data_IF_981991457901
#
_entry.id   IF_981991457901
#
_cell.length_a   1.000
_cell.length_b   1.000
_cell.length_c   1.000
_cell.angle_alpha   90.00
_cell.angle_beta   90.00
_cell.angle_gamma   90.00
#
_symmetry.space_group_name_H-M   'P 1'
#
loop_
_entity.id
_entity.type
_entity.pdbx_description
1 polymer ?
#
# COMPACT_ATOMS: atom_id res chain seq x y z
N UNK A 1 -56.22 28.62 -25.08
CA UNK A 1 -55.54 28.21 -24.33
C UNK A 1 -55.95 26.78 -24.30
N UNK A 2 -55.32 25.93 -25.15
CA UNK A 2 -55.47 24.90 -26.01
C UNK A 2 -54.96 23.69 -24.80
N UNK A 3 -55.52 22.57 -24.24
CA UNK A 3 -55.39 21.37 -23.28
C UNK A 3 -54.56 20.79 -24.01
N UNK A 4 -53.37 20.27 -23.31
CA UNK A 4 -52.95 19.09 -23.57
C UNK A 4 -53.35 17.97 -24.61
N UNK A 5 -53.29 17.84 -25.05
CA UNK A 5 -53.84 16.07 -25.82
C UNK A 5 -53.39 14.93 -24.88
N UNK A 6 -54.37 14.33 -24.22
CA UNK A 6 -54.42 12.66 -23.95
C UNK A 6 -53.35 11.83 -24.72
N UNK A 7 -52.22 11.54 -25.21
CA UNK A 7 -51.71 10.72 -25.93
C UNK A 7 -52.08 9.45 -25.51
N UNK A 8 -53.06 8.85 -26.56
CA UNK A 8 -53.94 7.76 -26.13
C UNK A 8 -52.64 6.68 -26.30
N UNK A 9 -52.58 5.67 -25.03
CA UNK A 9 -51.87 4.90 -25.14
C UNK A 9 -52.01 3.84 -25.81
N UNK A 10 -50.90 3.09 -26.66
CA UNK A 10 -50.80 2.04 -27.28
C UNK A 10 -51.72 0.77 -26.24
N UNK A 11 -52.46 -0.12 -27.51
CA UNK A 11 -53.57 -1.00 -26.73
C UNK A 11 -52.90 -2.15 -25.83
N UNK A 12 -51.64 -2.39 -25.90
CA UNK A 12 -50.54 -3.30 -24.94
C UNK A 12 -50.60 -2.45 -23.79
N UNK A 13 -50.04 -1.11 -23.69
CA UNK A 13 -49.81 -0.03 -22.70
C UNK A 13 -51.23 0.27 -22.10
N UNK A 14 -52.19 0.17 -22.46
CA UNK A 14 -53.71 0.18 -22.32
C UNK A 14 -54.25 -1.20 -21.09
N UNK A 15 -53.94 -2.05 -21.85
CA UNK A 15 -53.98 -3.64 -20.97
C UNK A 15 -52.91 -4.09 -20.02
N UNK A 16 -51.83 -3.18 -19.96
CA UNK A 16 -50.86 -3.42 -18.62
C UNK A 16 -51.70 -2.18 -17.36
N UNK A 17 -51.91 -1.01 -17.99
CA UNK A 17 -52.71 -0.27 -16.76
C UNK A 17 -53.98 -0.63 -16.48
N UNK A 18 -55.01 -1.40 -17.73
CA UNK A 18 -55.87 -2.25 -16.75
C UNK A 18 -55.54 -2.88 -15.63
N UNK A 19 -54.40 -3.89 -16.44
CA UNK A 19 -54.43 -5.42 -15.48
C UNK A 19 -53.66 -4.70 -14.09
N UNK A 20 -52.78 -3.93 -14.32
CA UNK A 20 -52.08 -3.45 -12.73
C UNK A 20 -53.32 -2.65 -11.95
N UNK A 21 -54.08 -2.24 -12.25
CA UNK A 21 -55.11 -1.48 -11.59
C UNK A 21 -56.13 -2.65 -11.23
N UNK A 22 -56.31 -3.83 -12.07
CA UNK A 22 -57.42 -5.06 -11.82
C UNK A 22 -56.80 -5.68 -10.75
N UNK A 23 -55.06 -5.86 -10.42
CA UNK A 23 -54.56 -6.42 -9.54
C UNK A 23 -53.83 -5.60 -7.76
N UNK A 24 -54.25 -3.88 -8.21
CA UNK A 24 -53.99 -3.76 -7.38
C UNK A 24 -55.62 -3.37 -6.23
N UNK A 25 -56.87 -3.42 -6.85
CA UNK A 25 -57.56 -3.66 -6.23
C UNK A 25 -57.82 -4.84 -5.83
N UNK A 26 -57.63 -6.06 -6.40
CA UNK A 26 -57.54 -7.63 -5.62
C UNK A 26 -56.84 -7.47 -4.57
N UNK A 27 -55.47 -7.01 -4.66
CA UNK A 27 -54.68 -7.42 -3.74
C UNK A 27 -55.12 -6.29 -1.82
N UNK A 28 -56.21 -4.78 -2.47
CA UNK A 28 -56.60 -4.22 -1.40
C UNK A 28 -56.00 -3.53 -0.11
N UNK A 29 -56.30 -2.87 0.52
CA UNK A 29 -55.00 -1.92 1.87
C UNK A 29 -55.32 -2.73 3.09
N UNK A 30 -56.39 -3.91 3.55
CA UNK A 30 -56.85 -3.76 4.80
C UNK A 30 -57.34 -5.21 4.85
N UNK A 31 -57.56 -6.03 4.66
CA UNK A 31 -57.42 -7.65 4.40
C UNK A 31 -56.72 -8.58 3.81
N UNK A 32 -56.38 -9.70 4.48
CA UNK A 32 -55.03 -10.76 4.13
C UNK A 32 -55.59 -10.55 2.69
N UNK A 33 -54.47 -10.22 1.29
CA UNK A 33 -55.37 -10.64 0.10
C UNK A 33 -55.38 -11.68 -0.45
N UNK A 34 -56.41 -12.29 -0.97
CA UNK A 34 -56.89 -13.23 -1.79
C UNK A 34 -55.34 -14.14 -2.18
N UNK A 35 -55.12 -15.24 -1.97
CA UNK A 35 -53.88 -15.95 -2.47
C UNK A 35 -54.37 -15.96 -4.23
N UNK A 36 -53.41 -15.47 -4.57
CA UNK A 36 -53.15 -15.11 -5.85
C UNK A 36 -51.97 -15.72 -6.23
N UNK A 37 -51.45 -16.67 -6.04
CA UNK A 37 -50.37 -17.36 -5.95
C UNK A 37 -49.79 -18.52 -6.55
N UNK A 38 -51.18 -19.64 -6.49
CA UNK A 38 -51.30 -20.90 -7.13
C UNK A 38 -52.86 -20.57 -7.99
N UNK A 39 -52.46 -20.66 -9.36
CA UNK A 39 -53.93 -20.49 -10.61
C UNK A 39 -54.35 -22.36 -11.03
N UNK A 40 -53.86 -23.07 -10.02
CA UNK A 40 -54.60 -24.16 -10.02
C UNK A 40 -55.83 -24.30 -8.96
N UNK A 41 -56.08 -23.37 -8.06
CA UNK A 41 -57.25 -23.27 -7.61
C UNK A 41 -58.46 -22.35 -8.24
N UNK A 42 -59.63 -23.45 -8.37
CA UNK A 42 -61.02 -22.88 -8.78
C UNK A 42 -61.04 -21.45 -8.97
N UNK A 43 -61.17 -20.79 -7.46
CA UNK A 43 -61.42 -19.40 -7.11
C UNK A 43 -60.22 -18.69 -7.26
N UNK A 44 -58.93 -18.86 -7.66
CA UNK A 44 -57.87 -18.09 -8.09
C UNK A 44 -57.72 -17.79 -9.43
N UNK A 45 -58.06 -18.98 -10.14
CA UNK A 45 -58.32 -19.12 -11.96
C UNK A 45 -59.16 -18.16 -12.35
N UNK A 46 -60.70 -18.11 -11.47
CA UNK A 46 -61.93 -17.38 -11.91
C UNK A 46 -61.40 -16.35 -11.97
N UNK A 47 -60.75 -15.31 -10.42
CA UNK A 47 -60.43 -14.35 -10.31
C UNK A 47 -59.33 -13.68 -11.25
N UNK A 48 -58.52 -14.43 -11.94
CA UNK A 48 -57.30 -14.26 -13.02
C UNK A 48 -58.05 -14.27 -14.03
N UNK A 49 -59.10 -14.99 -14.31
CA UNK A 49 -59.79 -14.73 -15.50
C UNK A 49 -60.04 -13.12 -15.87
N UNK A 50 -61.12 -13.46 -15.19
CA UNK A 50 -61.91 -12.01 -14.74
C UNK A 50 -61.36 -10.76 -14.56
N UNK A 51 -59.62 -10.69 -14.13
CA UNK A 51 -59.07 -9.72 -14.05
C UNK A 51 -57.85 -9.46 -15.40
N UNK A 52 -57.96 -10.64 -15.85
CA UNK A 52 -57.57 -10.61 -17.58
C UNK A 52 -58.70 -10.03 -18.09
N UNK A 53 -60.36 -10.62 -18.30
CA UNK A 53 -60.74 -9.85 -19.13
C UNK A 53 -60.29 -8.82 -20.01
N UNK A 54 -61.11 -8.56 -21.62
CA UNK A 54 -60.13 -7.85 -22.57
C UNK A 54 -58.66 -8.05 -22.96
N UNK A 55 -57.80 -8.95 -22.76
CA UNK A 55 -56.62 -8.97 -22.35
C UNK A 55 -55.99 -9.76 -23.47
N UNK A 56 -55.77 -10.08 -24.81
CA UNK A 56 -55.40 -10.74 -25.53
C UNK A 56 -54.57 -11.94 -25.55
N UNK A 57 -54.50 -13.10 -25.54
CA UNK A 57 -54.38 -14.30 -25.32
C UNK A 57 -52.69 -14.31 -25.76
N UNK A 58 -52.28 -13.77 -26.83
CA UNK A 58 -50.96 -13.84 -27.44
C UNK A 58 -49.56 -12.52 -26.24
N UNK A 59 -50.61 -11.45 -26.21
CA UNK A 59 -49.62 -10.45 -25.02
C UNK A 59 -50.11 -10.58 -23.71
N UNK A 60 -50.96 -11.77 -23.17
CA UNK A 60 -51.03 -12.14 -21.64
C UNK A 60 -49.94 -12.24 -21.00
N UNK A 61 -48.92 -13.07 -21.52
CA UNK A 61 -47.72 -12.99 -20.39
C UNK A 61 -46.95 -11.84 -20.13
N UNK A 62 -46.98 -10.88 -21.23
CA UNK A 62 -46.20 -9.41 -21.33
C UNK A 62 -46.62 -8.93 -20.43
N UNK A 63 -48.23 -8.46 -20.41
CA UNK A 63 -48.92 -7.90 -19.96
C UNK A 63 -49.01 -8.14 -18.21
N UNK A 64 -49.03 -9.60 -17.80
CA UNK A 64 -49.01 -9.79 -16.61
C UNK A 64 -47.76 -9.67 -15.71
N UNK A 65 -46.83 -9.81 -16.65
CA UNK A 65 -45.42 -9.62 -16.15
C UNK A 65 -44.59 -8.30 -15.97
N UNK A 66 -45.54 -7.62 -16.79
CA UNK A 66 -45.43 -5.94 -16.78
C UNK A 66 -46.05 -5.40 -15.65
N UNK A 67 -47.24 -5.73 -15.29
CA UNK A 67 -48.70 -5.31 -14.50
C UNK A 67 -48.07 -5.94 -13.13
N UNK A 68 -47.42 -6.77 -12.58
CA UNK A 68 -46.85 -7.08 -11.31
C UNK A 68 -45.70 -6.74 -11.24
N UNK A 69 -44.91 -5.89 -12.05
CA UNK A 69 -43.42 -5.80 -11.99
C UNK A 69 -43.97 -4.02 -11.47
N UNK A 70 -44.85 -3.74 -12.31
CA UNK A 70 -45.36 -2.04 -12.14
C UNK A 70 -45.85 -2.10 -10.46
N UNK A 71 -46.68 -3.05 -9.93
CA UNK A 71 -46.94 -2.99 -8.62
C UNK A 71 -45.63 -3.19 -7.41
N UNK A 72 -44.85 -4.08 -8.12
CA UNK A 72 -43.47 -4.30 -7.21
C UNK A 72 -43.10 -2.68 -7.11
N UNK A 73 -42.81 -2.15 -7.93
CA UNK A 73 -41.98 -0.50 -7.43
C UNK A 73 -43.25 0.36 -7.29
N UNK A 74 -44.60 0.06 -6.49
CA UNK A 74 -45.12 0.88 -5.55
C UNK A 74 -44.61 0.49 -4.06
N UNK A 75 -44.26 1.60 -3.41
CA UNK A 75 -44.22 1.53 -1.88
C UNK A 75 -45.13 0.43 -1.46
N UNK A 76 -44.77 -0.62 -1.08
CA UNK A 76 -44.96 -1.67 0.14
C UNK A 76 -46.00 -2.75 -1.16
N UNK A 77 -45.83 -2.67 -1.87
CA UNK A 77 -46.33 -3.54 -3.53
C UNK A 77 -45.38 -4.99 -3.47
N UNK A 78 -44.23 -5.14 -3.10
CA UNK A 78 -43.52 -6.04 -3.02
C UNK A 78 -44.02 -6.85 -1.80
N UNK A 79 -44.43 -6.38 -0.55
CA UNK A 79 -44.54 -6.95 0.41
C UNK A 79 -46.29 -7.09 0.56
N UNK A 80 -47.47 -7.00 -0.24
CA UNK A 80 -48.56 -7.13 -0.55
C UNK A 80 -48.86 -8.62 -1.78
N UNK A 81 -47.61 -8.40 -2.61
CA UNK A 81 -47.35 -9.47 -3.97
C UNK A 81 -47.44 -10.70 -3.38
N UNK A 82 -46.37 -10.58 -2.38
CA UNK A 82 -45.76 -11.58 -1.99
C UNK A 82 -46.74 -12.19 -0.95
N UNK A 83 -47.24 -11.73 0.10
CA UNK A 83 -48.93 -12.21 0.96
C UNK A 83 -50.02 -12.66 0.03
N UNK A 84 -50.36 -12.51 -1.55
CA UNK A 84 -50.80 -13.16 -2.05
C UNK A 84 -49.87 -14.36 -2.71
N UNK A 85 -48.76 -14.38 -2.59
CA UNK A 85 -48.08 -15.28 -3.03
C UNK A 85 -47.57 -15.26 -4.33
N UNK A 86 -47.59 -14.02 -4.78
CA UNK A 86 -47.01 -13.31 -6.35
C UNK A 86 -45.46 -12.51 -5.70
N UNK A 87 -44.19 -13.79 -6.56
CA UNK A 87 -43.39 -13.58 -6.68
C UNK A 87 -42.42 -12.32 -8.11
N UNK A 88 -42.60 -11.36 -7.88
CA UNK A 88 -41.96 -10.01 -9.19
C UNK A 88 -40.80 -10.83 -9.65
N UNK A 89 -39.58 -11.21 -8.39
CA UNK A 89 -38.12 -11.25 -9.78
C UNK A 89 -38.61 -13.03 -10.08
N UNK A 90 -39.81 -13.72 -10.22
CA UNK A 90 -40.19 -15.04 -10.65
C UNK A 90 -40.76 -14.96 -11.84
N UNK A 91 -40.39 -14.46 -13.34
CA UNK A 91 -40.84 -14.07 -14.45
C UNK A 91 -41.72 -15.85 -14.69
N UNK A 92 -40.98 -16.65 -14.31
CA UNK A 92 -41.79 -18.15 -14.58
C UNK A 92 -43.31 -18.09 -13.85
N UNK A 93 -43.73 -17.37 -12.75
CA UNK A 93 -44.89 -17.65 -12.14
C UNK A 93 -46.12 -16.70 -13.41
N UNK A 94 -45.56 -15.60 -14.21
CA UNK A 94 -45.94 -14.62 -14.88
C UNK A 94 -46.75 -15.66 -15.91
N UNK A 95 -45.61 -16.38 -16.35
CA UNK A 95 -45.93 -17.72 -17.53
C UNK A 95 -46.83 -18.79 -17.29
N UNK A 96 -46.92 -19.36 -16.28
CA UNK A 96 -47.75 -19.98 -15.27
C UNK A 96 -49.09 -19.91 -15.06
N UNK A 97 -49.39 -18.58 -14.74
CA UNK A 97 -50.72 -17.57 -14.11
C UNK A 97 -50.91 -17.99 -16.20
N UNK A 98 -50.47 -17.03 -17.24
CA UNK A 98 -51.32 -17.29 -18.11
C UNK A 98 -51.81 -18.37 -19.00
N UNK A 99 -50.77 -19.14 -18.92
CA UNK A 99 -50.81 -20.51 -19.69
C UNK A 99 -52.39 -21.21 -18.63
N UNK A 100 -52.19 -20.78 -17.37
CA UNK A 100 -53.77 -21.26 -16.73
C UNK A 100 -55.01 -20.71 -17.39
N UNK A 101 -55.23 -19.47 -17.35
CA UNK A 101 -55.81 -18.37 -17.58
C UNK A 101 -56.31 -18.40 -19.50
N UNK A 102 -55.38 -18.95 -20.50
CA UNK A 102 -55.80 -19.05 -21.46
C UNK A 102 -56.18 -20.31 -21.57
N UNK A 103 -55.56 -21.21 -20.36
CA UNK A 103 -56.81 -22.67 -21.01
C UNK A 103 -57.92 -22.75 -19.95
N UNK A 104 -58.22 -21.97 -19.20
CA UNK A 104 -59.55 -21.79 -18.34
C UNK A 104 -60.47 -20.90 -19.40
N UNK A 105 -60.06 -20.28 -19.90
CA UNK A 105 -61.07 -19.45 -21.09
C UNK A 105 -61.65 -20.10 -22.05
N UNK A 106 -60.60 -21.05 -22.30
CA UNK A 106 -60.79 -21.91 -23.71
C UNK A 106 -61.51 -22.46 -23.18
N UNK A 107 -61.49 -23.36 -22.33
CA UNK A 107 -62.73 -24.60 -21.13
C UNK A 107 -63.97 -23.77 -21.21
N UNK A 108 -64.19 -22.78 -21.15
CA UNK A 108 -65.33 -21.84 -20.60
C UNK A 108 -65.99 -21.56 -22.37
N UNK A 109 -65.08 -21.26 -23.41
CA UNK A 109 -65.63 -21.04 -24.66
C UNK A 109 -66.15 -22.12 -25.33
N UNK A 110 -65.33 -23.42 -24.61
CA UNK A 110 -65.80 -24.70 -25.60
C UNK A 110 -67.17 -24.94 -24.83
N UNK A 111 -67.17 -25.06 -23.49
CA UNK A 111 -68.73 -25.62 -22.37
C UNK A 111 -70.01 -24.31 -23.07
N UNK A 112 -69.40 -22.89 -23.32
CA UNK A 112 -70.57 -22.28 -23.97
C UNK A 112 -70.85 -22.94 -25.38
N UNK A 113 -69.91 -23.38 -25.92
CA UNK A 113 -70.44 -23.46 -26.93
C UNK A 113 -71.22 -24.81 -27.53
N UNK A 114 -71.73 -25.54 -26.66
CA UNK A 114 -72.31 -26.74 -26.27
C UNK A 114 -72.04 -28.17 -26.37
N UNK A 115 -70.50 -28.16 -25.77
CA UNK A 115 -69.34 -29.24 -25.85
C UNK A 115 -68.88 -29.49 -26.88
N UNK A 116 -67.54 -30.09 -26.79
CA UNK A 116 -66.35 -30.38 -27.70
C UNK A 116 -66.91 -32.03 -28.01
N UNK A 117 -66.33 -32.61 -29.28
CA UNK A 117 -65.95 -33.78 -29.27
C UNK A 117 -64.16 -34.57 -28.20
N UNK A 118 -65.08 -35.04 -27.23
CA UNK A 118 -63.77 -35.47 -26.23
C UNK A 118 -62.48 -35.71 -27.04
N UNK A 119 -62.17 -35.99 -28.28
CA UNK A 119 -61.19 -36.40 -29.07
C UNK A 119 -60.49 -35.14 -29.34
N UNK A 120 -61.08 -34.21 -30.07
CA UNK A 120 -59.99 -32.83 -30.03
C UNK A 120 -59.69 -32.49 -28.76
N UNK A 121 -60.68 -31.73 -28.32
CA UNK A 121 -59.62 -31.42 -26.75
C UNK A 121 -58.17 -32.63 -25.98
N UNK A 122 -58.70 -33.58 -26.29
CA UNK A 122 -57.63 -34.67 -25.66
C UNK A 122 -56.32 -34.15 -26.62
N UNK A 123 -56.80 -34.19 -28.03
CA UNK A 123 -55.25 -34.02 -29.02
C UNK A 123 -54.81 -32.89 -28.80
N UNK A 124 -55.42 -31.69 -28.27
CA UNK A 124 -55.18 -30.55 -28.17
C UNK A 124 -54.13 -30.37 -26.67
N UNK A 125 -55.11 -30.83 -25.55
CA UNK A 125 -54.12 -30.79 -24.08
C UNK A 125 -52.89 -32.01 -24.19
N UNK A 126 -52.75 -33.07 -24.94
CA UNK A 126 -51.50 -33.50 -25.48
C UNK A 126 -50.54 -32.64 -26.21
N UNK A 127 -50.90 -31.75 -27.28
CA UNK A 127 -49.89 -30.87 -27.74
C UNK A 127 -49.31 -29.95 -26.78
N UNK A 128 -50.75 -29.19 -25.85
CA UNK A 128 -49.94 -28.23 -24.63
C UNK A 128 -49.17 -28.66 -24.03
N UNK A 129 -49.51 -29.70 -23.47
CA UNK A 129 -48.69 -30.59 -22.69
C UNK A 129 -47.09 -30.67 -22.67
N UNK A 130 -47.16 -31.06 -24.33
CA UNK A 130 -46.06 -31.07 -24.92
C UNK A 130 -45.16 -30.37 -25.36
N UNK A 131 -45.92 -28.67 -25.43
CA UNK A 131 -45.19 -27.43 -25.91
C UNK A 131 -44.90 -26.89 -24.26
N UNK A 132 -45.55 -27.02 -23.51
CA UNK A 132 -45.00 -27.27 -21.86
C UNK A 132 -43.58 -27.81 -21.35
N UNK A 133 -43.71 -28.95 -21.73
CA UNK A 133 -42.84 -30.16 -21.42
C UNK A 133 -41.62 -29.15 -21.86
N UNK A 134 -41.37 -29.11 -23.26
CA UNK A 134 -40.39 -28.28 -23.78
C UNK A 134 -39.80 -27.21 -23.59
N UNK A 135 -40.80 -25.91 -23.21
CA UNK A 135 -40.31 -24.98 -22.84
C UNK A 135 -39.52 -24.99 -21.17
N UNK A 136 -40.38 -25.41 -20.06
CA UNK A 136 -39.97 -26.25 -18.87
C UNK A 136 -38.38 -27.35 -18.85
N UNK A 137 -37.83 -27.93 -20.39
CA UNK A 137 -36.80 -28.50 -20.55
C UNK A 137 -35.59 -27.35 -21.02
N UNK A 138 -35.88 -26.04 -21.90
CA UNK A 138 -35.42 -25.27 -22.25
C UNK A 138 -34.63 -24.12 -20.77
N UNK A 139 -35.92 -23.88 -20.07
CA UNK A 139 -35.44 -23.07 -19.13
C UNK A 139 -35.06 -23.72 -18.08
N UNK A 140 -34.74 -25.07 -17.65
CA UNK A 140 -33.71 -25.65 -16.89
C UNK A 140 -33.17 -26.24 -17.34
N UNK A 141 -32.44 -25.91 -19.17
CA UNK A 141 -31.24 -26.19 -19.56
C UNK A 141 -30.26 -24.67 -19.37
N UNK A 142 -31.27 -23.98 -19.35
CA UNK A 142 -30.96 -22.15 -19.02
C UNK A 142 -30.52 -21.89 -17.79
N UNK A 143 -30.72 -22.58 -16.66
CA UNK A 143 -30.49 -22.43 -15.12
C UNK A 143 -29.72 -22.98 -15.29
N UNK A 144 -29.38 -24.64 -15.34
CA UNK A 144 -28.31 -24.99 -15.00
C UNK A 144 -26.91 -24.45 -15.81
N UNK A 145 -27.01 -24.12 -17.00
CA UNK A 145 -25.95 -23.11 -17.42
C UNK A 145 -25.68 -21.67 -16.82
N UNK A 146 -26.56 -21.45 -16.49
CA UNK A 146 -26.12 -20.18 -15.60
C UNK A 146 -25.68 -20.31 -14.61
N UNK A 147 -26.19 -21.01 -13.71
CA UNK A 147 -25.44 -21.86 -12.39
C UNK A 147 -23.88 -22.48 -12.19
N UNK A 148 -23.59 -22.82 -13.47
CA UNK A 148 -22.28 -23.24 -14.16
C UNK A 148 -21.82 -21.80 -14.35
N UNK A 149 -21.62 -21.18 -14.44
CA UNK A 149 -21.16 -19.48 -14.86
C UNK A 149 -21.40 -19.18 -13.83
N UNK A 150 -22.31 -18.95 -12.88
CA UNK A 150 -22.22 -18.33 -11.41
C UNK A 150 -21.41 -19.21 -10.53
N UNK A 151 -21.24 -20.34 -10.75
CA UNK A 151 -19.89 -21.40 -9.99
C UNK A 151 -18.45 -20.59 -10.55
N UNK A 152 -18.32 -20.77 -11.61
CA UNK A 152 -16.97 -19.97 -12.16
C UNK A 152 -16.46 -18.93 -12.29
N UNK A 153 -17.62 -17.97 -11.99
CA UNK A 153 -17.93 -16.83 -11.54
C UNK A 153 -16.74 -16.38 -10.07
N UNK A 154 -17.53 -17.13 -9.04
CA UNK A 154 -17.65 -17.87 -7.28
C UNK A 154 -15.92 -18.04 -7.31
N UNK A 155 -15.60 -18.77 -8.60
CA UNK A 155 -14.56 -19.88 -8.29
C UNK A 155 -13.07 -18.26 -8.31
N UNK A 156 -13.47 -17.02 -9.65
CA UNK A 156 -12.35 -16.37 -10.02
C UNK A 156 -12.41 -15.37 -9.14
N UNK A 157 -13.77 -15.09 -8.05
CA UNK A 157 -13.45 -13.84 -7.30
C UNK A 157 -12.95 -14.42 -5.99
N UNK A 158 -13.29 -15.59 -5.73
CA UNK A 158 -12.46 -15.78 -4.58
C UNK A 158 -10.87 -16.24 -4.89
N UNK A 159 -10.32 -16.78 -6.03
CA UNK A 159 -9.04 -16.39 -6.32
C UNK A 159 -8.39 -14.94 -6.65
N UNK A 160 -9.17 -14.03 -7.20
CA UNK A 160 -8.79 -12.83 -6.76
C UNK A 160 -8.80 -12.00 -5.25
N UNK A 161 -9.56 -12.18 -4.65
CA UNK A 161 -9.54 -11.90 -3.74
C UNK A 161 -8.50 -12.49 -2.65
N UNK A 162 -8.41 -13.94 -2.61
CA UNK A 162 -6.67 -14.30 -2.36
C UNK A 162 -5.40 -13.82 -2.81
N UNK A 163 -5.07 -13.59 -4.39
CA UNK A 163 -4.42 -12.56 -4.49
C UNK A 163 -4.64 -11.42 -4.43
N UNK A 164 -5.39 -10.49 -4.21
CA UNK A 164 -5.33 -9.49 -3.45
C UNK A 164 -5.12 -8.93 -1.98
N UNK A 165 -5.31 -10.40 -1.15
CA UNK A 165 -4.66 -10.76 -0.06
C UNK A 165 -3.34 -10.92 0.48
N UNK A 166 -2.87 -11.87 -0.76
CA UNK A 166 -1.36 -11.78 -1.17
C UNK A 166 -0.44 -10.09 -1.22
N UNK A 167 -1.25 -9.65 -2.08
CA UNK A 167 -0.12 -8.39 -2.56
C UNK A 167 -0.37 -7.66 -1.36
N UNK A 168 -1.59 -7.59 -0.58
CA UNK A 168 -1.41 -6.59 0.57
C UNK A 168 -0.17 -6.90 1.80
N UNK A 169 -0.18 -8.21 1.70
CA UNK A 169 0.90 -8.83 2.71
C UNK A 169 2.24 -8.38 2.33
N UNK A 170 2.49 -8.65 0.95
CA UNK A 170 3.76 -8.35 0.13
C UNK A 170 3.94 -6.72 0.24
N UNK A 171 2.90 -5.76 0.03
CA UNK A 171 3.20 -4.43 0.33
C UNK A 171 3.33 -3.80 2.07
N UNK A 172 3.04 -4.66 2.92
CA UNK A 172 3.31 -3.98 3.90
C UNK A 172 4.56 -4.66 4.53
N UNK A 173 5.21 -5.88 4.16
CA UNK A 173 6.41 -6.37 4.53
C UNK A 173 7.32 -5.77 3.77
N UNK A 174 6.87 -4.81 2.78
CA UNK A 174 7.95 -3.95 1.65
C UNK A 174 8.21 -2.99 2.49
N UNK A 175 7.13 -2.23 2.90
CA UNK A 175 7.36 -1.54 3.81
C UNK A 175 7.84 -1.08 5.18
N UNK A 176 8.00 -2.69 5.57
CA UNK A 176 8.42 -2.77 6.68
C UNK A 176 10.25 -2.56 6.83
N UNK A 177 10.06 -3.27 5.30
CA UNK A 177 11.91 -3.65 4.91
C UNK A 177 12.58 -2.33 4.59
N UNK A 178 11.74 -1.08 3.87
CA UNK A 178 11.74 0.14 3.44
C UNK A 178 12.14 0.93 5.10
N UNK A 179 11.43 0.78 5.81
CA UNK A 179 11.87 1.56 7.20
C UNK A 179 12.85 1.10 7.80
N UNK A 180 13.19 -0.25 7.86
CA UNK A 180 14.22 -0.51 8.53
C UNK A 180 15.41 -0.29 7.74
N UNK A 181 15.45 0.03 6.25
CA UNK A 181 16.60 0.51 5.48
C UNK A 181 16.80 1.70 5.70
N UNK A 182 15.58 2.98 5.90
CA UNK A 182 15.65 4.35 6.18
C UNK A 182 16.39 4.15 8.09
N UNK A 183 16.41 3.65 8.57
CA UNK A 183 16.70 3.50 10.23
C UNK A 183 18.56 2.93 9.79
N UNK A 184 18.33 1.96 9.14
CA UNK A 184 20.02 1.81 8.97
C UNK A 184 20.85 2.74 7.78
N UNK A 185 20.17 3.41 7.25
CA UNK A 185 20.80 4.66 6.14
C UNK A 185 20.76 5.39 7.65
N UNK A 186 20.57 5.73 7.95
CA UNK A 186 20.53 6.91 9.13
C UNK A 186 21.56 6.17 10.04
N UNK A 187 21.33 5.21 10.40
CA UNK A 187 22.86 5.31 11.74
C UNK A 187 23.86 5.23 11.18
N UNK A 188 24.45 4.73 9.63
CA UNK A 188 25.46 4.87 8.87
C UNK A 188 25.61 6.45 8.37
N UNK A 189 24.42 7.40 7.94
CA UNK A 189 24.82 8.67 8.00
C UNK A 189 26.02 9.19 9.30
N UNK A 190 25.15 8.80 10.19
CA UNK A 190 25.67 9.09 11.81
C UNK A 190 27.02 8.75 11.96
N UNK A 191 27.61 7.09 11.87
CA UNK A 191 29.00 6.64 11.49
C UNK A 191 29.66 7.45 11.15
N UNK A 192 28.90 8.00 9.63
CA UNK A 192 30.15 9.05 8.93
C UNK A 192 30.42 9.81 8.99
N UNK A 193 29.55 10.75 9.73
CA UNK A 193 29.13 11.83 10.48
C UNK A 193 30.71 11.83 11.54
N UNK A 194 30.71 10.72 12.88
CA UNK A 194 31.53 10.69 13.85
C UNK A 194 32.54 10.62 13.10
N UNK A 195 33.02 9.49 11.95
CA UNK A 195 34.02 9.18 11.39
C UNK A 195 34.95 10.24 10.48
N UNK A 196 34.48 11.59 9.97
CA UNK A 196 34.48 12.59 9.30
C UNK A 196 34.77 13.56 10.80
N UNK A 197 34.49 13.74 11.84
CA UNK A 197 35.07 14.28 13.41
C UNK A 197 36.43 14.12 13.78
N UNK A 198 36.04 12.71 13.35
CA UNK A 198 37.35 11.89 13.98
C UNK A 198 38.69 12.35 13.20
N UNK A 199 38.42 12.04 11.55
CA UNK A 199 39.47 12.24 10.85
C UNK A 199 39.66 13.52 10.88
N UNK A 200 38.91 14.81 11.11
CA UNK A 200 39.37 15.92 11.10
C UNK A 200 40.34 16.58 12.75
N UNK A 201 40.23 15.73 13.55
CA UNK A 201 40.72 15.97 15.18
C UNK A 201 41.92 15.25 14.60
N UNK A 202 42.67 13.99 14.26
CA UNK A 202 44.00 13.73 13.68
C UNK A 202 44.39 14.35 13.07
N UNK A 203 43.63 15.17 11.98
CA UNK A 203 44.38 16.16 10.95
C UNK A 203 45.09 17.46 11.99
N UNK A 204 44.51 18.19 12.34
CA UNK A 204 44.58 18.89 13.69
C UNK A 204 45.75 18.23 14.97
N UNK A 205 45.54 17.49 15.19
CA UNK A 205 46.45 17.02 16.31
C UNK A 205 47.90 16.95 15.47
N UNK A 206 47.66 16.41 13.95
CA UNK A 206 48.88 15.91 12.79
C UNK A 206 49.76 17.60 12.92
N UNK A 207 48.95 18.16 12.62
CA UNK A 207 49.24 19.57 11.96
C UNK A 207 50.20 20.37 13.66
N UNK A 208 49.52 19.87 14.64
CA UNK A 208 50.07 20.74 15.72
C UNK A 208 51.54 20.42 16.07
N UNK A 209 51.40 18.76 15.94
CA UNK A 209 52.74 17.82 16.09
C UNK A 209 53.64 18.23 15.07
N UNK A 210 53.44 18.90 14.26
CA UNK A 210 54.25 19.41 13.13
C UNK A 210 54.61 20.91 12.97
N UNK A 211 54.06 21.88 13.88
CA UNK A 211 54.61 22.63 14.13
C UNK A 211 55.39 22.87 15.25
N UNK A 212 55.21 21.74 16.12
CA UNK A 212 56.10 21.25 17.63
C UNK A 212 57.19 21.01 16.84
N UNK A 213 57.03 19.77 15.96
CA UNK A 213 58.77 19.62 15.45
C UNK A 213 59.13 20.43 14.84
N UNK A 214 58.79 22.09 13.86
CA UNK A 214 59.28 22.53 13.28
C UNK A 214 59.99 23.81 14.31
N UNK A 215 58.84 24.25 15.66
CA UNK A 215 59.80 25.01 16.32
C UNK A 215 60.91 24.30 17.11
N UNK A 216 60.79 22.76 17.62
CA UNK A 216 62.03 22.17 17.87
C UNK A 216 63.12 22.29 17.23
N UNK A 217 62.97 21.98 15.96
CA UNK A 217 64.31 21.62 14.87
C UNK A 217 64.75 22.69 14.94
N UNK A 218 64.09 24.44 14.95
CA UNK A 218 64.74 25.84 15.09
C UNK A 218 65.43 26.13 16.09
N UNK A 219 64.95 25.61 17.27
CA UNK A 219 65.50 26.00 19.23
C UNK A 219 66.72 24.86 18.67
N UNK A 220 66.43 23.60 18.41
CA UNK A 220 67.68 23.05 18.08
C UNK A 220 68.84 23.45 17.23
N UNK A 221 68.75 23.81 16.21
CA UNK A 221 69.53 24.62 15.10
C UNK A 221 70.30 26.02 15.68
N UNK A 222 69.24 26.74 16.43
CA UNK A 222 69.58 28.30 17.19
C UNK A 222 70.62 27.79 18.14
N UNK A 223 70.30 26.70 18.82
CA UNK A 223 71.19 26.28 20.04
C UNK A 223 72.32 25.63 19.44
N UNK A 224 72.71 24.65 18.14
CA UNK A 224 73.79 24.28 17.27
C UNK A 224 75.30 26.10 16.88
N UNK A 225 73.80 27.08 16.73
CA UNK A 225 74.69 27.93 16.30
C UNK A 225 75.57 28.72 17.22
N UNK A 226 74.40 28.82 18.50
CA UNK A 226 75.10 29.68 19.74
C UNK A 226 76.47 28.99 20.03
N UNK A 227 76.07 27.38 20.29
CA UNK A 227 77.77 26.97 19.90
C UNK A 227 78.66 26.81 19.55
N UNK A 228 78.34 26.94 18.22
CA UNK A 228 79.41 26.85 17.16
C UNK A 228 80.37 28.32 17.21
N UNK A 229 79.52 29.53 17.48
CA UNK A 229 80.11 30.90 18.09
C UNK A 229 81.24 30.83 19.58
N UNK A 230 80.58 29.91 20.99
CA UNK A 230 81.15 29.66 21.65
C UNK A 230 82.44 28.66 21.20
N UNK A 231 82.20 27.75 20.74
CA UNK A 231 83.86 27.23 20.11
C UNK A 231 84.88 27.69 19.49
N UNK A 232 84.17 28.88 18.87
CA UNK A 232 85.00 29.59 17.69
C UNK A 232 85.42 30.12 18.66
N UNK A 233 84.71 31.08 19.42
CA UNK A 233 85.50 32.18 20.37
C UNK A 233 86.63 31.40 21.68
N UNK A 234 86.13 30.13 21.87
CA UNK A 234 86.81 29.27 22.96
C UNK A 234 88.20 29.29 22.00
N UNK A 235 88.46 28.48 20.62
CA UNK A 235 89.27 28.30 19.64
C UNK A 235 90.41 29.51 19.93
N UNK A 236 89.79 30.56 19.27
CA UNK A 236 90.61 32.27 19.39
C UNK A 236 90.87 32.52 20.74
N UNK A 237 90.86 32.34 21.63
CA UNK A 237 91.65 32.64 22.69
C UNK A 237 92.44 31.60 22.74
N UNK A 238 92.28 30.22 23.06
CA UNK A 238 93.41 29.48 22.57
C UNK A 238 94.92 29.65 21.94
N UNK A 239 93.85 30.44 20.63
CA UNK A 239 94.73 30.54 19.70
C UNK A 239 95.65 32.18 20.09
N UNK A 240 94.86 32.98 20.45
CA UNK A 240 95.79 34.03 21.14
C UNK A 240 96.63 33.55 21.97
N UNK A 241 96.15 32.98 22.82
CA UNK A 241 97.26 32.37 24.37
C UNK A 241 98.69 31.62 23.73
N UNK A 242 98.40 30.84 22.67
CA UNK A 242 99.49 30.19 21.85
C UNK A 242 100.61 30.92 21.74
N UNK A 243 99.67 32.12 20.58
CA UNK A 243 100.99 33.11 20.03
C UNK A 243 101.16 34.01 21.66
N UNK A 244 101.06 34.00 22.65
CA UNK A 244 101.43 34.62 23.76
C UNK A 244 102.37 33.97 24.75
N UNK A 245 102.53 32.32 24.39
CA UNK A 245 103.30 31.51 24.93
C UNK A 245 104.62 31.34 24.10
N UNK A 246 104.56 32.05 22.61
CA UNK A 246 105.49 31.94 21.52
C UNK A 246 106.45 33.05 21.95
N UNK A 247 105.79 34.00 22.65
CA UNK A 247 106.77 35.26 22.68
C UNK A 247 107.29 35.59 24.17
N UNK A 248 106.39 34.58 25.57
CA UNK A 248 107.15 34.43 26.45
C UNK A 248 106.74 33.51 27.28
N UNK A 249 107.84 31.97 27.12
CA UNK A 249 107.75 30.59 27.33
C UNK A 249 107.13 30.49 28.84
N UNK A 250 107.43 31.64 30.27
CA UNK A 250 107.60 31.50 31.25
C UNK A 250 106.33 31.87 32.02
N UNK A 251 105.29 32.95 31.23
CA UNK A 251 104.26 33.30 31.62
C UNK A 251 102.86 32.87 32.07
N UNK A 252 102.33 31.58 31.15
CA UNK A 252 101.17 32.12 30.69
C UNK A 252 100.48 30.25 30.96
N UNK A 253 101.16 29.24 31.37
CA UNK A 253 100.55 28.14 31.37
C UNK A 253 98.85 27.61 32.06
N UNK A 254 99.10 28.18 32.83
CA UNK A 254 98.00 27.82 34.18
C UNK A 254 96.92 28.64 34.25
N UNK A 255 97.18 29.89 32.91
CA UNK A 255 96.01 30.57 33.10
C UNK A 255 95.20 30.12 31.55
N UNK A 256 95.95 29.29 30.68
CA UNK A 256 95.37 28.84 29.44
C UNK A 256 95.16 27.99 29.51
N UNK A 257 95.31 26.71 30.75
CA UNK A 257 94.12 25.59 31.15
C UNK A 257 93.10 26.26 31.74
N UNK A 258 93.07 27.30 32.81
CA UNK A 258 91.61 27.66 33.00
C UNK A 258 90.60 28.73 32.43
N UNK A 259 91.27 28.69 31.18
CA UNK A 259 90.37 29.64 30.26
C UNK A 259 89.45 28.59 29.46
N UNK A 260 90.65 27.68 28.75
CA UNK A 260 89.60 26.04 28.19
C UNK A 260 88.61 25.36 29.11
N UNK A 261 88.99 25.04 30.10
CA UNK A 261 88.16 24.79 30.92
C UNK A 261 86.76 24.84 31.07
N UNK A 262 87.09 26.56 31.30
CA UNK A 262 86.04 27.64 31.69
C UNK A 262 84.78 27.74 30.37
N UNK A 263 85.50 27.23 29.44
CA UNK A 263 84.78 27.45 28.06
C UNK A 263 84.23 26.37 27.66
N UNK A 264 84.70 24.96 27.84
CA UNK A 264 83.98 23.32 27.70
C UNK A 264 83.27 23.43 28.87
N UNK A 265 83.30 23.93 30.31
CA UNK A 265 82.03 23.88 31.40
C UNK A 265 81.04 24.24 30.73
N UNK A 266 81.24 25.59 30.39
CA UNK A 266 79.99 26.49 30.05
C UNK A 266 79.06 25.87 28.82
N UNK A 267 79.86 24.84 27.85
CA UNK A 267 79.43 24.43 27.22
C UNK A 267 78.71 23.01 27.58
N UNK A 268 79.11 22.25 28.58
CA UNK A 268 78.76 21.52 29.19
C UNK A 268 77.53 21.97 30.22
N UNK A 269 77.45 23.19 31.25
CA UNK A 269 76.23 23.59 32.08
C UNK A 269 74.77 23.77 31.19
N UNK A 270 75.29 24.11 30.21
CA UNK A 270 73.75 24.26 29.21
C UNK A 270 73.22 23.47 27.80
N UNK A 271 74.17 22.56 27.73
CA UNK A 271 73.46 21.38 27.56
C UNK A 271 72.64 20.64 28.75
N UNK A 272 72.54 21.10 29.96
CA UNK A 272 72.01 20.06 30.84
C UNK A 272 72.72 19.03 31.81
N UNK A 273 74.04 19.22 30.85
CA UNK A 273 75.23 17.96 31.99
C UNK A 273 76.00 19.07 32.63
N UNK A 274 75.20 19.34 33.62
CA UNK A 274 76.14 20.32 34.65
C UNK A 274 76.99 19.24 35.68
N UNK A 275 76.09 17.77 35.73
CA UNK A 275 77.08 17.49 36.70
C UNK A 275 78.38 17.02 36.27
N UNK A 276 78.06 16.84 34.85
CA UNK A 276 79.86 16.18 34.23
C UNK A 276 80.46 17.36 34.07
N UNK A 277 80.02 18.68 33.64
CA UNK A 277 80.81 19.72 34.02
C UNK A 277 81.89 19.93 35.00
N UNK A 278 80.86 19.78 36.18
CA UNK A 278 81.41 19.78 37.83
C UNK A 278 82.67 19.04 38.11
N UNK A 279 82.07 17.83 37.50
CA UNK A 279 83.19 16.79 37.35
C UNK A 279 84.60 16.95 36.57
N UNK A 280 84.46 17.73 35.50
CA UNK A 280 85.33 18.17 34.54
C UNK A 280 86.42 19.35 35.51
N UNK A 281 85.85 20.31 36.03
CA UNK A 281 86.11 21.12 36.64
C UNK A 281 87.04 21.05 37.95
N UNK A 282 86.39 19.93 38.51
CA UNK A 282 86.79 19.95 40.07
C UNK A 282 88.39 19.11 39.59
N UNK A 283 88.33 18.13 38.43
CA UNK A 283 89.99 17.82 38.03
C UNK A 283 90.81 18.48 37.62
N UNK A 284 90.44 19.68 37.15
CA UNK A 284 91.18 20.84 36.24
C UNK A 284 91.90 21.43 37.46
N UNK A 285 91.14 21.94 38.87
CA UNK A 285 91.75 22.33 40.11
C UNK A 285 92.83 21.30 40.71
N UNK A 286 92.22 20.27 40.50
CA UNK A 286 93.40 19.34 41.34
C UNK A 286 94.71 19.35 40.50
N UNK A 287 94.83 19.36 38.99
CA UNK A 287 96.12 19.46 38.92
C UNK A 287 96.84 20.64 38.25
N UNK A 288 96.13 21.77 38.68
CA UNK A 288 96.57 23.38 38.66
C UNK A 288 97.41 23.73 40.17
N UNK A 289 97.19 22.59 41.26
CA UNK A 289 98.68 22.72 42.53
C UNK A 289 99.33 22.04 42.54
#
# INVERSE_FOLDING_TARGET
MAMPGEAALGPAAEAIAVLTQALDRALGDGAAPPPLGDPREPEVIRAWAEMTDGVDAEGLEEALAAAIQALAALPGGTTRLADAGLMPDMPVQASLIAGYVRMFRRIKAITAAGGLDDATLMAETRRDIRALNRRMAEALDTIRTQRRTIARMNTALIERERRQAQTTLALEQARDDVTAARAALARLEAERDDAARTAEAVRAERDELRRDLNRTRASVEDLKAKYLEKFALALHDLNRARETLYNDPRSSLPAMKASVAQGYYMILEDMGAGAEARKLMASISEEAL
#
